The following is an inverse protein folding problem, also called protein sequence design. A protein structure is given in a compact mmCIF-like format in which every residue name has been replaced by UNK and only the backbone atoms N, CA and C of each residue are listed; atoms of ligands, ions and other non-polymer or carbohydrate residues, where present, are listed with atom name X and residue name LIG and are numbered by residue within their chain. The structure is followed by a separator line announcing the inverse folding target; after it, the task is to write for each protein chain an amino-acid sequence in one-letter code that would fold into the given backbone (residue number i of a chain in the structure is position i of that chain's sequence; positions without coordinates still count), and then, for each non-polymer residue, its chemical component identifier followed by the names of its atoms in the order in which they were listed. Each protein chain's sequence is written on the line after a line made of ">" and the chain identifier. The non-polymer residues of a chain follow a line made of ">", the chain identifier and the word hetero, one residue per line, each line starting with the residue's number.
data_IF_176175824024
#
_entry.id   IF_176175824024
#
_cell.length_a   1.000
_cell.length_b   1.000
_cell.length_c   1.000
_cell.angle_alpha   90.00
_cell.angle_beta   90.00
_cell.angle_gamma   90.00
#
_symmetry.space_group_name_H-M   'P 1'
#
loop_
_entity.id
_entity.type
_entity.pdbx_description
1 polymer ?
#
# COMPACT_ATOMS: atom_id res chain seq x y z
N UNK A 1 -71.35 38.05 11.40
CA UNK A 1 -70.73 36.68 11.90
C UNK A 1 -70.94 35.65 10.99
N UNK A 2 -70.24 35.34 9.90
CA UNK A 2 -69.94 34.21 8.92
C UNK A 2 -68.35 34.19 8.95
N UNK A 3 -68.33 32.80 8.34
CA UNK A 3 -66.55 31.98 8.36
C UNK A 3 -66.09 32.49 7.18
N UNK A 4 -64.93 32.95 6.56
CA UNK A 4 -63.93 32.45 5.55
C UNK A 4 -62.78 32.25 6.31
N UNK A 5 -62.68 30.85 5.91
CA UNK A 5 -61.52 29.95 6.22
C UNK A 5 -60.31 30.71 5.29
N UNK A 6 -59.21 30.81 5.55
CA UNK A 6 -57.66 31.09 4.47
C UNK A 6 -56.72 30.01 5.41
N UNK A 7 -56.65 29.20 5.01
CA UNK A 7 -55.35 27.77 5.54
C UNK A 7 -54.03 28.09 4.53
N UNK A 8 -53.12 28.69 5.18
CA UNK A 8 -51.54 28.75 4.03
C UNK A 8 -50.80 28.16 5.35
N UNK A 9 -50.48 27.81 5.75
CA UNK A 9 -48.72 26.42 6.26
C UNK A 9 -48.24 26.95 5.20
N UNK A 10 -47.51 27.81 5.40
CA UNK A 10 -45.65 27.97 5.08
C UNK A 10 -45.50 26.39 5.23
N UNK A 11 -44.66 25.77 4.18
CA UNK A 11 -43.84 24.71 4.38
C UNK A 11 -42.50 25.00 5.01
N UNK A 12 -42.14 24.81 6.55
CA UNK A 12 -40.99 24.75 7.12
C UNK A 12 -39.86 23.91 5.85
N UNK A 13 -38.78 25.31 5.59
CA UNK A 13 -37.67 24.64 4.82
C UNK A 13 -37.34 23.59 5.56
N UNK A 14 -36.81 22.47 5.31
CA UNK A 14 -36.00 21.50 5.60
C UNK A 14 -34.39 22.27 5.63
N UNK A 15 -33.28 21.76 6.51
CA UNK A 15 -31.76 22.24 5.92
C UNK A 15 -31.53 21.24 5.01
N UNK A 16 -31.25 21.98 3.79
CA UNK A 16 -30.92 21.26 2.20
C UNK A 16 -29.27 20.86 3.01
N UNK A 17 -29.50 19.20 3.23
CA UNK A 17 -28.29 18.72 3.17
C UNK A 17 -26.71 19.64 2.50
N UNK A 18 -25.56 19.40 2.97
CA UNK A 18 -24.60 19.90 2.25
C UNK A 18 -24.54 19.58 1.33
N UNK A 19 -24.10 20.25 0.01
CA UNK A 19 -23.72 19.54 -1.67
C UNK A 19 -22.17 17.96 -1.68
N UNK A 20 -23.19 17.03 -1.98
CA UNK A 20 -21.71 16.00 -1.93
C UNK A 20 -21.03 15.79 -2.74
N UNK A 21 -20.97 16.90 -3.82
CA UNK A 21 -19.72 17.07 -4.50
C UNK A 21 -19.63 19.36 -4.85
N UNK A 22 -18.81 19.54 -4.99
CA UNK A 22 -18.72 21.05 -5.33
C UNK A 22 -17.63 20.50 -7.32
N UNK A 23 -18.25 22.08 -8.23
CA UNK A 23 -17.57 22.32 -9.00
C UNK A 23 -17.39 23.83 -9.04
N UNK A 24 -16.14 23.64 -9.94
CA UNK A 24 -15.73 25.15 -9.88
C UNK A 24 -14.43 25.26 -11.24
N UNK A 25 -14.77 26.02 -12.32
CA UNK A 25 -13.83 25.80 -13.86
C UNK A 25 -13.91 24.41 -14.18
N UNK A 26 -12.88 23.84 -14.54
CA UNK A 26 -12.53 22.72 -15.60
C UNK A 26 -12.63 21.56 -14.25
N UNK A 27 -12.83 21.66 -12.73
CA UNK A 27 -12.54 20.94 -11.65
C UNK A 27 -13.81 20.54 -11.16
N UNK A 28 -13.86 19.18 -10.17
CA UNK A 28 -14.87 18.78 -9.65
C UNK A 28 -13.85 18.35 -7.97
N UNK A 29 -14.42 18.40 -7.28
CA UNK A 29 -14.03 18.03 -5.95
C UNK A 29 -15.00 17.46 -4.86
N UNK A 30 -14.98 16.39 -4.85
CA UNK A 30 -15.94 14.82 -3.91
C UNK A 30 -15.27 14.85 -2.23
N UNK A 31 -15.49 15.67 -1.64
CA UNK A 31 -15.19 16.03 -0.28
C UNK A 31 -14.85 14.27 0.20
N UNK A 32 -16.23 13.88 0.60
CA UNK A 32 -16.14 12.31 1.12
C UNK A 32 -15.74 11.44 -0.29
N UNK A 33 -14.95 11.53 -0.80
CA UNK A 33 -13.92 10.43 -1.69
C UNK A 33 -12.52 10.82 -1.83
N UNK A 34 -12.70 12.38 -0.84
CA UNK A 34 -11.50 12.86 -0.78
C UNK A 34 -10.55 13.00 -2.69
N UNK A 35 -11.21 13.19 -3.28
CA UNK A 35 -11.38 13.02 -5.24
C UNK A 35 -11.24 14.98 -5.49
N UNK A 36 -10.25 15.01 -6.05
CA UNK A 36 -10.05 16.04 -7.33
C UNK A 36 -9.58 15.86 -8.38
N UNK A 37 -11.08 16.15 -9.48
CA UNK A 37 -10.98 15.96 -10.88
C UNK A 37 -10.81 17.14 -11.81
N UNK A 38 -10.03 17.07 -12.91
CA UNK A 38 -10.07 18.36 -13.88
C UNK A 38 -10.77 17.39 -15.54
N UNK A 39 -11.62 18.06 -15.16
CA UNK A 39 -12.29 18.01 -16.75
C UNK A 39 -12.86 15.79 -16.95
N UNK A 40 -12.60 15.28 -15.44
CA UNK A 40 -13.13 13.99 -15.10
C UNK A 40 -11.84 12.97 -15.00
N UNK A 41 -10.98 13.72 -15.28
CA UNK A 41 -9.35 13.00 -14.48
C UNK A 41 -8.95 13.19 -13.38
N UNK A 42 -8.48 12.49 -12.62
CA UNK A 42 -7.92 12.59 -11.28
C UNK A 42 -6.59 13.61 -11.34
N UNK A 43 -6.68 14.14 -10.20
CA UNK A 43 -5.79 15.13 -9.75
C UNK A 43 -4.80 14.53 -8.50
N UNK A 44 -3.99 14.70 -9.08
CA UNK A 44 -3.26 14.06 -7.23
C UNK A 44 -2.77 15.18 -6.80
N UNK A 45 -3.56 15.38 -5.31
CA UNK A 45 -3.70 16.28 -4.41
C UNK A 45 -3.24 15.94 -2.96
N UNK A 46 -2.12 16.78 -2.21
CA UNK A 46 -1.62 16.13 -0.91
C UNK A 46 -2.49 16.15 0.21
N UNK A 47 -3.06 15.14 0.98
CA UNK A 47 -3.69 15.27 1.84
C UNK A 47 -4.52 16.75 2.90
N UNK A 48 -3.30 17.24 2.91
CA UNK A 48 -3.02 18.27 3.94
C UNK A 48 -4.08 19.62 2.72
N UNK A 49 -3.26 19.50 1.49
CA UNK A 49 -3.60 20.91 1.17
C UNK A 49 -5.68 20.11 -0.13
N UNK A 50 -5.42 19.01 0.29
CA UNK A 50 -7.04 18.78 -0.17
C UNK A 50 -7.57 19.40 1.13
N UNK A 51 -7.37 18.45 2.23
CA UNK A 51 -8.34 19.11 3.38
C UNK A 51 -8.43 20.91 3.34
N UNK A 52 -7.64 21.73 3.06
CA UNK A 52 -7.91 22.97 2.52
C UNK A 52 -8.51 23.80 1.49
N UNK A 53 -8.08 22.72 0.55
CA UNK A 53 -9.50 23.18 -0.62
C UNK A 53 -10.82 23.05 -0.53
N UNK A 54 -10.88 21.69 0.35
CA UNK A 54 -12.65 21.40 1.03
C UNK A 54 -12.47 23.14 1.93
N UNK A 55 -12.19 23.32 2.96
CA UNK A 55 -12.36 24.37 3.73
C UNK A 55 -12.63 25.60 3.04
N UNK A 56 -11.44 25.97 1.82
CA UNK A 56 -11.58 27.15 1.26
C UNK A 56 -12.74 27.72 0.10
N UNK A 57 -13.53 26.04 -0.83
CA UNK A 57 -14.19 25.76 -1.71
C UNK A 57 -15.65 25.84 -1.07
N UNK A 58 -15.66 25.23 0.30
CA UNK A 58 -17.02 24.85 1.32
C UNK A 58 -17.06 26.97 1.92
N UNK A 59 -16.25 27.75 1.98
CA UNK A 59 -16.54 29.40 2.24
C UNK A 59 -15.59 30.04 0.74
N UNK A 60 -16.37 29.55 -0.12
CA UNK A 60 -15.71 30.21 -1.40
C UNK A 60 -16.44 31.94 -1.39
N UNK A 61 -15.48 32.67 -1.59
CA UNK A 61 -15.69 34.17 -1.77
C UNK A 61 -15.34 34.67 -0.38
N UNK A 62 -15.62 34.17 0.33
CA UNK A 62 -15.09 34.66 1.80
C UNK A 62 -13.72 34.37 2.58
N UNK A 63 -13.08 35.25 3.08
CA UNK A 63 -11.95 35.52 3.54
C UNK A 63 -11.34 34.47 4.39
N UNK A 64 -10.81 33.32 4.48
CA UNK A 64 -10.81 32.52 5.79
C UNK A 64 -9.59 32.68 6.29
N UNK A 65 -9.45 32.71 7.53
CA UNK A 65 -8.14 33.74 8.28
C UNK A 65 -6.98 31.76 8.57
N UNK A 66 -6.26 32.39 8.30
CA UNK A 66 -4.58 31.69 8.72
C UNK A 66 -5.08 30.69 9.94
N UNK A 67 -5.33 30.96 11.27
CA UNK A 67 -5.55 30.61 12.43
C UNK A 67 -6.52 29.44 12.14
N UNK A 68 -7.47 29.76 11.32
CA UNK A 68 -8.67 28.80 11.39
C UNK A 68 -8.37 28.29 10.29
N UNK A 69 -7.66 27.91 9.35
CA UNK A 69 -7.06 26.43 8.01
C UNK A 69 -6.41 25.89 8.95
N UNK A 70 -5.46 26.66 10.07
CA UNK A 70 -4.31 26.16 10.61
C UNK A 70 -4.80 24.86 11.54
N UNK A 71 -6.04 25.31 12.19
CA UNK A 71 -6.20 24.35 13.46
C UNK A 71 -7.36 23.66 12.86
N UNK A 72 -7.97 23.55 11.03
CA UNK A 72 -8.99 22.53 11.00
C UNK A 72 -8.10 21.96 9.98
N UNK A 73 -6.84 22.12 9.05
CA UNK A 73 -6.57 21.06 8.45
C UNK A 73 -4.56 20.64 9.22
N UNK A 74 -5.04 21.22 10.78
CA UNK A 74 -4.07 20.22 11.17
C UNK A 74 -4.48 20.37 12.87
N UNK A 75 -5.31 19.23 12.76
CA UNK A 75 -6.20 19.70 14.34
C UNK A 75 -5.12 19.01 15.68
N UNK A 76 -4.93 20.05 16.41
CA UNK A 76 -4.37 19.26 17.57
C UNK A 76 -2.70 19.34 17.43
N UNK A 77 -2.28 20.10 16.52
CA UNK A 77 -0.86 20.39 16.12
C UNK A 77 -0.50 21.73 16.10
N UNK A 78 0.45 21.58 16.54
CA UNK A 78 0.89 23.50 16.36
C UNK A 78 2.03 23.72 15.67
N UNK A 79 1.37 24.35 13.89
CA UNK A 79 2.03 24.71 13.13
C UNK A 79 1.65 26.12 12.61
N UNK A 80 3.79 26.22 12.38
CA UNK A 80 3.82 27.63 11.87
C UNK A 80 3.26 28.35 10.46
N UNK A 81 2.90 29.28 9.86
CA UNK A 81 2.74 29.74 9.35
C UNK A 81 3.07 29.98 7.67
N UNK A 82 4.77 29.05 7.73
CA UNK A 82 5.21 28.51 6.53
C UNK A 82 4.98 27.49 6.05
N UNK A 83 4.29 26.15 7.06
CA UNK A 83 3.83 24.82 6.74
C UNK A 83 2.21 25.48 5.81
N UNK A 84 1.53 26.33 5.88
CA UNK A 84 0.23 26.98 5.79
C UNK A 84 0.63 27.36 4.28
N UNK A 85 1.86 27.81 4.14
CA UNK A 85 1.97 28.66 2.76
C UNK A 85 2.60 27.65 1.54
N UNK A 86 3.39 27.13 2.22
CA UNK A 86 3.76 25.57 1.30
C UNK A 86 2.40 24.54 1.04
N UNK A 87 1.88 24.49 1.64
CA UNK A 87 0.48 23.81 1.15
C UNK A 87 -0.41 24.94 0.09
N UNK A 88 -0.61 25.78 0.52
CA UNK A 88 -1.12 26.67 -0.65
C UNK A 88 -0.28 26.52 -2.01
N UNK A 89 1.01 27.01 -1.93
CA UNK A 89 1.39 26.54 -3.26
C UNK A 89 1.44 25.30 -3.96
N UNK A 90 1.37 23.76 -3.43
CA UNK A 90 0.67 22.96 -3.94
C UNK A 90 -0.72 22.45 -4.48
N UNK A 91 -1.37 23.62 -3.39
CA UNK A 91 -2.80 23.79 -4.06
C UNK A 91 -3.20 24.45 -5.19
N UNK A 92 -2.34 25.14 -5.12
CA UNK A 92 -2.09 26.54 -6.73
C UNK A 92 -1.44 25.35 -8.12
N UNK A 93 -0.39 24.85 -7.84
CA UNK A 93 -0.05 23.98 -8.50
C UNK A 93 -0.80 23.09 -9.27
N UNK A 94 -1.16 22.16 -7.98
CA UNK A 94 -2.54 21.10 -8.72
C UNK A 94 -3.87 21.82 -9.57
N UNK A 95 -4.12 22.84 -9.42
CA UNK A 95 -4.93 24.02 -9.85
C UNK A 95 -4.55 24.83 -11.04
N UNK A 96 -3.53 24.92 -11.21
CA UNK A 96 -2.60 25.53 -12.55
C UNK A 96 -2.93 26.39 -12.34
N UNK A 97 -2.78 27.16 -11.15
CA UNK A 97 -3.16 28.88 -10.41
C UNK A 97 -2.38 29.44 -11.66
N UNK A 98 -1.36 29.23 -11.77
CA UNK A 98 -0.08 29.90 -12.77
C UNK A 98 0.04 30.50 -14.11
N UNK A 99 -0.85 29.45 -15.08
CA UNK A 99 -0.63 29.02 -16.25
C UNK A 99 -2.08 29.33 -16.82
N UNK A 100 -2.71 30.60 -17.23
CA UNK A 100 -3.87 31.19 -18.07
C UNK A 100 -4.16 32.13 -17.39
N UNK A 101 -4.16 32.35 -16.21
CA UNK A 101 -5.40 33.92 -15.99
C UNK A 101 -6.24 33.92 -14.80
N UNK A 102 -6.42 32.76 -14.82
CA UNK A 102 -7.27 32.43 -13.85
C UNK A 102 -6.68 32.22 -12.29
N UNK A 103 -6.75 32.64 -11.28
CA UNK A 103 -6.31 32.34 -10.14
C UNK A 103 -7.58 32.13 -9.17
N UNK A 104 -7.33 31.02 -8.53
CA UNK A 104 -8.42 30.32 -7.66
C UNK A 104 -8.43 30.55 -6.07
N UNK A 105 -7.28 30.66 -5.66
CA UNK A 105 -6.79 31.08 -4.52
C UNK A 105 -5.93 32.25 -4.61
N UNK A 106 -6.81 33.39 -3.69
CA UNK A 106 -5.74 34.71 -3.12
C UNK A 106 -5.57 34.96 -2.42
N UNK A 107 -4.55 35.72 -1.46
CA UNK A 107 -3.68 35.71 -0.52
C UNK A 107 -4.55 37.07 -0.15
N UNK A 108 -5.08 37.38 1.19
CA UNK A 108 -5.94 38.78 1.37
C UNK A 108 -4.71 38.99 2.46
N UNK A 109 -3.63 39.92 2.21
CA UNK A 109 -3.02 40.82 3.50
C UNK A 109 -3.53 41.17 4.62
N UNK A 110 -2.25 40.09 5.72
CA UNK A 110 -2.55 40.51 7.21
C UNK A 110 -4.35 39.65 7.65
N UNK A 111 -4.95 39.44 6.76
CA UNK A 111 -6.25 38.10 6.64
C UNK A 111 -6.33 37.12 6.78
N UNK A 112 -5.83 36.70 6.07
CA UNK A 112 -5.76 35.04 5.15
C UNK A 112 -6.12 34.70 3.80
N UNK A 113 -6.31 33.62 3.50
CA UNK A 113 -6.97 33.05 1.87
C UNK A 113 -7.96 33.06 1.67
N UNK A 114 -8.80 33.04 0.23
CA UNK A 114 -9.95 33.51 -0.30
C UNK A 114 -10.03 32.60 -1.60
N UNK A 115 -11.01 31.77 -1.19
CA UNK A 115 -11.19 30.71 -2.75
C UNK A 115 -12.07 32.32 -3.97
N UNK A 116 -11.73 32.55 -5.01
CA UNK A 116 -12.40 33.10 -5.63
C UNK A 116 -12.87 32.92 -6.99
N UNK A 117 -13.09 31.70 -7.04
CA UNK A 117 -13.97 30.81 -8.43
C UNK A 117 -14.90 30.74 -8.09
N UNK A 118 -16.07 30.90 -8.81
CA UNK A 118 -17.67 30.36 -9.32
C UNK A 118 -17.89 29.25 -8.46
N UNK A 119 -17.72 28.68 -7.38
CA UNK A 119 -18.55 27.46 -6.90
C UNK A 119 -19.79 26.62 -6.97
N UNK A 120 -20.06 26.12 -7.77
CA UNK A 120 -22.03 25.30 -8.28
C UNK A 120 -21.65 24.10 -7.79
N UNK A 121 -22.90 24.23 -7.09
CA UNK A 121 -23.09 22.46 -6.24
C UNK A 121 -23.25 21.41 -7.50
N UNK A 122 -22.31 20.51 -7.51
CA UNK A 122 -22.66 19.83 -9.03
C UNK A 122 -23.44 18.39 -7.98
N UNK A 123 -24.69 18.56 -8.97
CA UNK A 123 -25.55 17.38 -8.58
C UNK A 123 -25.16 16.51 -9.69
N UNK A 124 -25.38 15.19 -9.31
CA UNK A 124 -24.96 14.10 -10.35
C UNK A 124 -25.55 13.94 -11.62
N UNK A 125 -24.57 14.26 -12.71
CA UNK A 125 -25.13 13.56 -14.34
C UNK A 125 -25.60 11.89 -14.08
N UNK A 126 -26.82 12.12 -13.60
CA UNK A 126 -27.18 10.20 -13.74
C UNK A 126 -26.72 9.99 -15.64
N UNK A 127 -25.52 9.68 -16.02
CA UNK A 127 -24.85 8.63 -16.81
C UNK A 127 -24.21 8.21 -16.77
N UNK A 128 -23.91 6.95 -15.52
CA UNK A 128 -23.23 5.81 -15.21
C UNK A 128 -24.15 4.48 -15.20
N UNK A 129 -24.05 3.57 -15.77
CA UNK A 129 -24.57 2.50 -15.80
C UNK A 129 -24.89 1.96 -14.36
N UNK A 130 -25.63 1.57 -13.32
CA UNK A 130 -26.23 0.63 -12.37
C UNK A 130 -24.93 -0.37 -11.85
N UNK A 131 -24.51 -0.76 -13.21
CA UNK A 131 -23.41 -1.98 -12.61
C UNK A 131 -21.70 -1.25 -12.56
N UNK A 132 -21.57 0.28 -13.42
CA UNK A 132 -20.45 0.71 -13.06
C UNK A 132 -20.56 1.34 -11.59
N UNK A 133 -21.51 2.23 -11.22
CA UNK A 133 -21.52 2.30 -10.03
C UNK A 133 -21.43 1.81 -8.96
N UNK A 134 -22.33 0.23 -9.09
CA UNK A 134 -21.47 -1.23 -8.07
C UNK A 134 -20.27 -1.72 -7.99
N UNK A 135 -19.52 -1.66 -9.49
CA UNK A 135 -18.15 -1.50 -9.24
C UNK A 135 -17.36 -0.73 -8.89
N UNK A 136 -17.45 0.44 -8.66
CA UNK A 136 -17.00 1.63 -7.78
C UNK A 136 -16.75 1.56 -6.60
N UNK A 137 -18.38 1.35 -6.23
CA UNK A 137 -17.99 1.07 -5.19
C UNK A 137 -17.60 -0.08 -4.19
N UNK A 138 -17.26 -1.28 -5.19
CA UNK A 138 -17.09 -2.28 -4.69
C UNK A 138 -15.01 -2.41 -4.87
N UNK A 139 -14.78 -1.15 -5.14
CA UNK A 139 -13.47 -0.76 -5.37
C UNK A 139 -12.54 0.51 -4.57
N UNK A 140 -13.70 1.09 -4.00
CA UNK A 140 -13.76 1.96 -2.80
C UNK A 140 -12.94 1.39 -1.26
N UNK A 141 -12.03 1.61 -1.71
CA UNK A 141 -11.11 0.83 -0.10
C UNK A 141 -9.70 0.55 -0.66
N UNK A 142 -9.68 -0.27 -1.95
CA UNK A 142 -8.19 -0.69 -2.40
C UNK A 142 -7.28 0.19 -3.01
N UNK A 143 -5.63 0.15 -2.94
CA UNK A 143 -4.68 0.90 -3.32
C UNK A 143 -4.80 0.61 -4.82
N UNK A 144 -3.92 1.87 -5.63
CA UNK A 144 -3.90 2.39 -7.07
C UNK A 144 -3.33 0.49 -7.38
N UNK A 145 -4.18 0.32 -8.48
CA UNK A 145 -3.85 -1.38 -9.23
C UNK A 145 -2.05 -0.88 -9.72
N UNK A 146 -1.28 -1.84 -9.47
CA UNK A 146 0.12 -1.87 -10.26
C UNK A 146 0.07 -1.80 -11.34
N UNK A 147 1.23 -0.87 -11.76
CA UNK A 147 0.94 -0.64 -13.24
C UNK A 147 1.11 -1.67 -14.44
N UNK A 148 1.94 -2.65 -13.60
CA UNK A 148 2.47 -3.74 -14.35
C UNK A 148 2.73 -4.86 -13.00
N UNK A 149 2.39 -6.24 -13.75
CA UNK A 149 2.94 -7.37 -12.88
C UNK A 149 3.23 -7.98 -13.37
N UNK A 150 5.13 -8.51 -13.49
CA UNK A 150 5.93 -9.21 -13.91
C UNK A 150 6.01 -10.48 -13.26
N UNK A 151 6.02 -11.52 -14.10
CA UNK A 151 5.93 -13.04 -13.09
C UNK A 151 4.68 -13.54 -12.16
N UNK A 152 4.11 -12.66 -12.25
CA UNK A 152 3.26 -12.92 -11.00
C UNK A 152 1.78 -13.30 -11.71
N UNK A 153 1.31 -13.75 -12.34
CA UNK A 153 0.08 -14.07 -13.37
C UNK A 153 0.13 -15.43 -12.40
N UNK A 154 0.64 -16.91 -12.52
CA UNK A 154 0.34 -18.22 -11.92
C UNK A 154 0.40 -17.72 -10.35
N UNK A 155 0.75 -17.09 -9.78
CA UNK A 155 0.94 -17.09 -8.21
C UNK A 155 -0.81 -16.35 -7.57
N UNK A 156 -0.97 -15.29 -8.29
CA UNK A 156 -1.91 -14.52 -8.31
C UNK A 156 -3.44 -15.83 -8.66
N UNK A 157 -3.42 -16.37 -9.62
CA UNK A 157 -4.44 -17.29 -9.87
C UNK A 157 -4.84 -18.37 -9.07
N UNK A 158 -3.23 -18.80 -8.73
CA UNK A 158 -3.01 -20.19 -7.33
C UNK A 158 -3.31 -19.22 -5.97
N UNK A 159 -3.25 -18.14 -5.84
CA UNK A 159 -4.12 -17.71 -4.42
C UNK A 159 -5.52 -17.46 -4.61
N UNK A 160 -6.12 -17.10 -5.82
CA UNK A 160 -7.78 -16.53 -5.77
C UNK A 160 -8.18 -18.14 -5.67
N UNK A 161 -7.49 -19.52 -6.50
CA UNK A 161 -8.09 -21.02 -5.96
C UNK A 161 -7.77 -21.29 -4.72
N UNK A 162 -7.08 -20.94 -3.97
CA UNK A 162 -6.90 -21.51 -2.58
C UNK A 162 -7.78 -20.33 -1.14
N UNK A 163 -7.96 -19.25 -2.16
CA UNK A 163 -8.95 -18.51 -1.14
C UNK A 163 -10.33 -18.82 -1.26
N UNK A 164 -10.70 -19.16 -2.23
CA UNK A 164 -12.23 -20.20 -3.03
C UNK A 164 -12.33 -20.95 -1.98
N UNK A 165 -11.35 -22.41 -1.86
CA UNK A 165 -11.41 -23.11 -1.30
C UNK A 165 -11.13 -23.24 0.31
N UNK A 166 -10.26 -22.58 0.93
CA UNK A 166 -10.17 -22.43 2.23
C UNK A 166 -10.14 -21.16 2.78
N UNK A 167 -10.78 -20.09 2.26
CA UNK A 167 -11.02 -18.58 2.96
C UNK A 167 -10.40 -18.04 4.06
N UNK A 168 -8.90 -18.85 3.95
CA UNK A 168 -8.25 -18.03 5.28
C UNK A 168 -6.59 -18.50 4.74
N UNK A 169 -5.90 -17.53 3.93
CA UNK A 169 -4.52 -18.04 3.55
C UNK A 169 -3.70 -16.73 3.72
N UNK A 170 -2.51 -17.02 3.79
CA UNK A 170 -1.55 -16.28 4.20
C UNK A 170 -0.38 -16.20 3.02
N UNK A 171 0.07 -15.19 2.31
CA UNK A 171 0.88 -15.16 1.14
C UNK A 171 2.37 -14.70 2.17
N UNK A 172 3.17 -15.46 2.34
CA UNK A 172 4.73 -15.79 3.19
C UNK A 172 5.55 -15.23 2.24
N UNK A 173 6.52 -14.64 2.54
CA UNK A 173 8.06 -14.64 1.45
C UNK A 173 8.41 -13.24 2.39
N UNK A 174 9.98 -13.47 1.76
CA UNK A 174 10.70 -12.35 2.07
C UNK A 174 10.35 -10.82 1.91
N UNK A 175 11.22 -9.74 2.72
CA UNK A 175 10.79 -8.01 2.41
C UNK A 175 11.33 -8.27 0.68
N UNK A 176 10.46 -7.42 0.19
CA UNK A 176 10.99 -6.61 -1.06
C UNK A 176 10.63 -7.87 -2.31
N UNK A 177 9.54 -9.03 -1.87
CA UNK A 177 9.67 -10.32 -2.82
C UNK A 177 8.22 -9.97 -3.70
N UNK A 178 7.70 -8.55 -2.85
CA UNK A 178 6.22 -8.68 -3.75
C UNK A 178 5.06 -8.85 -3.39
N UNK A 179 5.01 -9.09 -2.31
CA UNK A 179 3.72 -9.59 -1.55
C UNK A 179 2.66 -8.60 -2.04
N UNK A 180 2.70 -7.75 -1.49
CA UNK A 180 1.95 -6.83 -1.17
C UNK A 180 1.21 -6.44 -2.68
N UNK A 181 2.25 -6.58 -3.79
CA UNK A 181 1.61 -6.28 -5.15
C UNK A 181 1.13 -7.23 -5.92
N UNK A 182 1.13 -8.68 -5.17
CA UNK A 182 0.23 -9.80 -5.77
C UNK A 182 -1.11 -9.72 -5.05
N UNK A 183 -0.78 -9.35 -3.60
CA UNK A 183 -2.12 -9.41 -2.96
C UNK A 183 -3.09 -7.97 -3.16
N UNK A 184 -2.58 -6.63 -4.04
CA UNK A 184 -3.43 -5.43 -4.35
C UNK A 184 -3.90 -6.09 -5.68
N UNK A 185 -3.37 -6.99 -7.07
CA UNK A 185 -3.71 -7.64 -7.82
C UNK A 185 -4.71 -8.25 -7.66
N UNK A 186 -4.45 -9.45 -7.07
CA UNK A 186 -5.80 -10.09 -6.49
C UNK A 186 -6.79 -9.41 -5.85
N UNK A 187 -6.30 -8.62 -4.88
CA UNK A 187 -8.11 -8.33 -4.75
C UNK A 187 -8.36 -7.16 -5.58
N UNK A 188 -8.14 -6.67 -6.44
CA UNK A 188 -8.89 -6.12 -8.04
C UNK A 188 -9.20 -6.99 -8.74
N UNK A 189 -8.74 -8.23 -9.04
CA UNK A 189 -9.48 -9.02 -10.08
C UNK A 189 -10.62 -9.92 -9.15
N UNK A 190 -10.67 -9.91 -7.50
CA UNK A 190 -11.61 -10.91 -6.98
C UNK A 190 -12.79 -9.77 -6.52
N UNK A 191 -12.91 -8.44 -6.63
CA UNK A 191 -13.50 -7.28 -5.95
C UNK A 191 -14.95 -7.44 -6.88
N UNK A 192 -15.03 -8.31 -8.32
CA UNK A 192 -16.73 -8.16 -8.26
C UNK A 192 -17.23 -9.54 -8.06
N UNK A 193 -16.20 -10.85 -7.13
CA UNK A 193 -16.77 -11.63 -7.01
C UNK A 193 -17.52 -11.96 -5.51
N UNK A 194 -17.53 -10.85 -4.40
CA UNK A 194 -17.25 -10.85 -2.93
C UNK A 194 -18.84 -9.71 -3.29
N UNK A 195 -20.18 -10.35 -2.91
CA UNK A 195 -20.96 -9.24 -2.69
C UNK A 195 -20.89 -7.84 -1.99
N UNK A 196 -19.96 -7.88 -1.15
CA UNK A 196 -19.89 -6.78 0.34
C UNK A 196 -18.71 -6.54 -0.21
N UNK A 197 -17.85 -6.67 -1.34
CA UNK A 197 -16.26 -6.15 -2.14
C UNK A 197 -14.96 -6.83 -1.02
N UNK A 198 -14.33 -5.82 -1.46
CA UNK A 198 -12.65 -6.55 -0.83
C UNK A 198 -12.33 -4.99 -0.51
N UNK A 199 -11.41 -5.31 0.77
CA UNK A 199 -11.05 -4.43 2.05
C UNK A 199 -9.55 -4.68 2.54
N UNK A 200 -8.65 -3.92 1.93
CA UNK A 200 -7.41 -3.85 2.30
C UNK A 200 -6.53 -2.92 3.48
N UNK A 201 -6.50 -3.44 3.90
CA UNK A 201 -5.79 -3.02 5.42
C UNK A 201 -4.02 -3.08 5.92
N UNK A 202 -3.66 -1.84 5.19
CA UNK A 202 -1.90 -2.01 5.79
C UNK A 202 -1.94 -2.06 7.11
N UNK A 203 -1.56 -3.03 7.41
CA UNK A 203 -1.09 -2.58 9.14
C UNK A 203 0.52 -2.03 9.62
N UNK A 204 1.12 -1.82 8.25
CA UNK A 204 2.73 -1.21 8.47
C UNK A 204 3.01 -0.02 8.88
N UNK A 205 2.05 0.34 9.56
CA UNK A 205 2.20 1.74 10.40
C UNK A 205 1.50 1.19 12.06
N UNK A 206 1.07 0.01 12.05
CA UNK A 206 0.29 0.23 13.27
C UNK A 206 1.89 -0.48 14.37
N UNK A 207 1.68 0.54 15.60
CA UNK A 207 2.70 -0.37 16.68
C UNK A 207 2.34 -1.07 18.26
N UNK A 208 0.84 -1.02 17.89
CA UNK A 208 0.12 -1.49 19.26
C UNK A 208 -0.47 -3.06 18.65
N UNK A 209 -0.41 -4.17 18.65
CA UNK A 209 -1.16 -4.87 18.75
C UNK A 209 -2.58 -4.97 19.39
N UNK A 210 -3.05 -4.56 20.02
CA UNK A 210 -4.22 -4.47 21.00
C UNK A 210 -4.88 -3.52 19.47
N UNK A 211 -4.24 -2.33 18.77
CA UNK A 211 -5.33 -2.14 18.14
C UNK A 211 -5.58 -2.61 16.38
N UNK A 212 -5.05 -3.87 16.40
CA UNK A 212 -5.66 -4.49 14.97
C UNK A 212 -6.84 -4.51 14.73
N UNK A 213 -7.93 -5.22 15.69
CA UNK A 213 -9.52 -4.96 15.31
C UNK A 213 -10.30 -3.69 14.54
N UNK A 214 -9.67 -2.55 15.58
CA UNK A 214 -9.97 -1.04 15.54
C UNK A 214 -9.26 -0.90 14.06
N UNK A 215 -8.47 -1.01 13.60
CA UNK A 215 -8.13 -0.59 12.39
C UNK A 215 -8.37 -1.09 11.11
N UNK A 216 -8.85 -2.59 11.50
CA UNK A 216 -10.04 -3.35 10.45
C UNK A 216 -10.99 -2.58 10.32
N UNK A 217 -11.76 -2.62 11.66
CA UNK A 217 -13.48 -1.84 11.68
C UNK A 217 -13.68 -0.51 11.12
N UNK A 218 -11.97 0.10 11.68
CA UNK A 218 -11.99 1.73 10.75
C UNK A 218 -11.78 1.55 9.24
N UNK A 219 -10.84 0.84 8.66
CA UNK A 219 -10.97 0.44 7.39
C UNK A 219 -12.36 0.01 7.07
N UNK A 220 -13.51 -0.70 7.60
CA UNK A 220 -15.02 -0.96 7.11
C UNK A 220 -15.84 0.03 6.82
N UNK A 221 -15.24 1.42 7.84
CA UNK A 221 -16.46 2.49 7.92
C UNK A 221 -17.06 1.81 9.00
N UNK A 222 -16.62 1.41 9.87
CA UNK A 222 -17.79 0.86 11.27
C UNK A 222 -16.98 1.93 12.70
N UNK A 223 -18.39 2.47 13.11
CA UNK A 223 -17.78 2.99 14.59
C UNK A 223 -18.25 1.98 15.90
N UNK A 224 -16.41 1.33 15.94
CA UNK A 224 -16.76 0.89 17.35
C UNK A 224 -17.25 1.67 18.24
N UNK A 225 -18.05 1.52 19.50
CA UNK A 225 -18.27 2.03 20.63
C UNK A 225 -17.69 1.23 22.08
N UNK A 226 -17.51 2.39 22.70
CA UNK A 226 -16.87 1.43 24.39
C UNK A 226 -17.06 0.29 24.34
N UNK A 227 -15.82 -0.86 24.64
CA UNK A 227 -16.01 -2.00 24.40
C UNK A 227 -15.07 -3.12 23.91
N UNK A 228 -15.23 -4.43 23.66
CA UNK A 228 -14.56 -5.04 23.13
C UNK A 228 -14.68 -5.18 21.78
N UNK A 229 -13.50 -4.27 20.89
CA UNK A 229 -13.34 -4.41 19.12
C UNK A 229 -13.76 -5.66 18.57
N UNK A 230 -13.08 -6.51 19.13
CA UNK A 230 -13.63 -7.95 18.49
C UNK A 230 -14.47 -8.57 18.38
N UNK A 231 -15.22 -8.43 19.11
CA UNK A 231 -16.40 -9.05 19.22
C UNK A 231 -17.39 -8.11 18.32
N UNK A 232 -17.20 -7.20 18.39
CA UNK A 232 -17.75 -5.70 17.31
C UNK A 232 -17.80 -5.85 16.31
N UNK A 233 -16.41 -5.83 15.76
CA UNK A 233 -16.25 -6.65 14.35
C UNK A 233 -16.74 -8.11 13.69
N UNK A 234 -16.46 -8.63 14.54
CA UNK A 234 -17.38 -10.00 14.26
C UNK A 234 -19.05 -10.17 13.95
N UNK A 235 -19.14 -9.33 15.04
CA UNK A 235 -20.99 -8.88 14.63
C UNK A 235 -21.32 -8.48 13.44
N UNK A 236 -20.46 -7.58 13.16
CA UNK A 236 -21.20 -6.66 11.82
C UNK A 236 -20.11 -7.59 10.25
N UNK A 237 -19.51 -8.15 10.86
CA UNK A 237 -18.96 -9.09 9.79
C UNK A 237 -19.88 -10.11 9.20
N UNK A 238 -20.70 -11.02 10.33
CA UNK A 238 -21.40 -12.31 10.34
C UNK A 238 -22.26 -12.30 9.03
N UNK A 239 -22.69 -11.32 8.58
CA UNK A 239 -23.85 -11.30 7.78
C UNK A 239 -23.34 -10.97 5.84
N UNK A 240 -22.00 -10.41 6.09
CA UNK A 240 -21.48 -10.29 5.47
C UNK A 240 -20.56 -11.15 4.61
N UNK A 241 -20.56 -10.69 3.08
CA UNK A 241 -19.49 -11.54 2.16
C UNK A 241 -18.49 -10.67 1.35
N UNK A 242 -16.86 -10.31 1.93
CA UNK A 242 -16.06 -9.76 1.63
C UNK A 242 -15.20 -10.83 1.69
N UNK A 243 -13.89 -9.80 1.09
CA UNK A 243 -12.56 -10.08 1.28
C UNK A 243 -11.92 -9.24 2.07
N UNK A 244 -11.20 -9.49 3.39
CA UNK A 244 -10.23 -8.81 3.91
C UNK A 244 -8.85 -9.12 3.47
N UNK A 245 -7.92 -8.44 3.27
CA UNK A 245 -6.50 -8.42 2.88
C UNK A 245 -5.75 -7.37 3.94
N UNK A 246 -5.13 -8.18 4.88
CA UNK A 246 -4.45 -7.67 5.80
C UNK A 246 -2.92 -7.85 5.64
N UNK A 247 -2.20 -6.48 5.17
CA UNK A 247 -0.79 -6.59 4.88
C UNK A 247 -0.05 -6.33 5.72
N UNK A 248 1.28 -6.85 5.59
CA UNK A 248 2.61 -6.61 6.68
C UNK A 248 2.11 -7.03 7.81
N UNK A 249 1.99 -7.82 7.80
CA UNK A 249 0.90 -8.76 9.58
C UNK A 249 2.38 -9.16 10.56
N UNK A 250 3.70 -8.92 9.67
CA UNK A 250 4.60 -9.59 10.82
C UNK A 250 5.33 -8.62 11.70
N UNK A 251 4.86 -7.77 12.49
CA UNK A 251 5.04 -6.96 13.49
C UNK A 251 4.00 -7.14 14.47
N UNK A 252 2.52 -7.51 14.22
CA UNK A 252 1.83 -7.83 14.96
C UNK A 252 1.25 -9.58 14.69
N UNK A 253 1.34 -9.97 14.33
CA UNK A 253 1.67 -11.54 14.21
C UNK A 253 0.51 -11.91 14.64
N UNK A 254 0.50 -12.40 16.43
CA UNK A 254 0.04 -12.84 17.26
C UNK A 254 -0.97 -12.01 17.58
N UNK A 255 -1.33 -11.28 17.34
CA UNK A 255 -2.74 -10.29 17.21
C UNK A 255 -3.75 -10.02 15.44
N UNK A 256 -3.14 -10.62 14.91
CA UNK A 256 -3.46 -10.98 14.24
C UNK A 256 -4.00 -12.17 13.67
N UNK A 257 -3.25 -13.27 14.11
CA UNK A 257 -3.51 -14.48 13.82
C UNK A 257 -5.19 -15.08 14.53
N UNK A 258 -4.80 -14.34 15.71
CA UNK A 258 -6.39 -14.18 16.68
C UNK A 258 -7.60 -13.90 16.25
N UNK A 259 -7.34 -12.52 15.41
CA UNK A 259 -8.56 -12.12 14.93
C UNK A 259 -9.11 -12.62 13.69
N UNK A 260 -7.74 -13.41 12.80
CA UNK A 260 -8.42 -13.96 12.00
C UNK A 260 -9.25 -15.53 12.16
N UNK A 261 -8.48 -16.05 13.32
CA UNK A 261 -9.32 -17.19 13.70
C UNK A 261 -10.79 -16.98 14.08
N UNK A 262 -10.91 -15.68 14.80
CA UNK A 262 -12.23 -15.51 15.30
C UNK A 262 -13.27 -14.80 13.96
N UNK A 263 -12.52 -14.36 13.23
CA UNK A 263 -13.75 -13.54 11.78
C UNK A 263 -13.68 -15.17 11.05
N UNK A 264 -12.35 -16.25 10.84
CA UNK A 264 -13.28 -17.60 10.30
C UNK A 264 -14.16 -18.27 10.92
N UNK A 265 -13.98 -18.25 11.81
CA UNK A 265 -14.70 -19.36 12.59
C UNK A 265 -16.20 -18.93 12.65
N UNK A 266 -16.68 -17.18 12.81
CA UNK A 266 -17.78 -16.26 13.53
C UNK A 266 -18.25 -15.79 12.28
N UNK A 267 -17.57 -15.55 10.86
CA UNK A 267 -17.96 -14.93 9.83
C UNK A 267 -17.99 -15.84 8.51
N UNK A 268 -18.57 -16.82 8.38
CA UNK A 268 -18.53 -17.85 7.12
C UNK A 268 -18.22 -17.83 5.98
N UNK A 269 -18.72 -16.11 5.83
CA UNK A 269 -18.74 -15.74 3.97
C UNK A 269 -17.58 -14.71 3.64
N UNK A 270 -16.71 -14.63 5.35
CA UNK A 270 -15.89 -13.64 5.03
C UNK A 270 -14.44 -14.44 4.80
N UNK A 271 -13.44 -13.98 3.32
CA UNK A 271 -12.32 -14.74 3.11
C UNK A 271 -10.91 -13.64 3.26
N UNK A 272 -10.37 -14.21 4.08
CA UNK A 272 -8.76 -13.63 4.76
C UNK A 272 -7.55 -13.92 3.78
N UNK A 273 -7.07 -13.15 2.98
CA UNK A 273 -5.88 -12.85 2.50
C UNK A 273 -4.41 -11.89 3.87
N UNK A 274 -4.19 -12.78 4.60
CA UNK A 274 -2.87 -11.83 4.69
C UNK A 274 -1.62 -11.87 4.18
N UNK A 275 -1.06 -10.86 4.56
CA UNK A 275 0.79 -10.90 3.80
C UNK A 275 1.25 -11.00 5.36
N UNK A 276 2.58 -12.02 4.93
CA UNK A 276 3.78 -11.65 6.14
C UNK A 276 5.11 -12.51 5.97
N UNK A 277 6.24 -12.01 6.56
CA UNK A 277 6.95 -12.29 6.62
C UNK A 277 7.45 -13.82 6.94
N UNK A 278 6.63 -14.20 7.72
CA UNK A 278 6.31 -15.48 8.53
C UNK A 278 4.92 -15.99 8.64
N UNK A 279 4.41 -17.14 8.63
CA UNK A 279 3.22 -17.69 8.88
C UNK A 279 2.52 -17.08 9.76
N UNK A 280 1.83 -17.11 10.35
CA UNK A 280 0.85 -16.27 11.46
C UNK A 280 0.05 -17.73 12.66
N UNK A 281 0.65 -19.13 12.19
CA UNK A 281 0.43 -20.15 13.11
C UNK A 281 -0.98 -20.01 13.53
N UNK A 282 -1.71 -19.71 12.96
CA UNK A 282 -2.98 -19.97 13.14
C UNK A 282 -3.80 -20.82 12.61
N UNK A 283 -5.44 -21.22 13.49
CA UNK A 283 -5.57 -22.14 12.89
C UNK A 283 -6.76 -22.04 11.63
N UNK A 284 -6.89 -23.03 10.67
CA UNK A 284 -7.41 -22.71 9.26
C UNK A 284 -6.58 -22.17 8.71
N UNK A 285 -5.40 -21.85 9.19
CA UNK A 285 -4.20 -20.76 7.94
C UNK A 285 -4.05 -22.23 6.99
N UNK A 286 -3.88 -21.42 5.68
CA UNK A 286 -3.21 -22.08 4.55
C UNK A 286 -2.28 -21.29 3.84
N UNK A 287 -0.83 -21.89 4.32
CA UNK A 287 0.35 -20.86 4.00
C UNK A 287 0.97 -20.87 1.95
N UNK A 288 0.57 -20.21 1.62
CA UNK A 288 1.31 -19.92 0.45
C UNK A 288 2.95 -19.10 0.17
N UNK A 289 3.99 -19.73 0.27
CA UNK A 289 5.10 -19.05 -0.37
C UNK A 289 5.10 -18.90 -1.19
N UNK A 290 5.25 -17.14 -1.65
CA UNK A 290 5.68 -16.58 -3.07
C UNK A 290 7.24 -16.69 -3.48
N UNK A 291 6.99 -17.39 -3.70
CA UNK A 291 8.78 -17.57 -4.95
C UNK A 291 9.61 -16.63 -5.62
N UNK A 292 11.08 -16.30 -5.45
CA UNK A 292 11.32 -15.40 -5.98
C UNK A 292 10.95 -15.30 -7.70
N UNK A 293 11.54 -14.17 -8.64
CA UNK A 293 10.97 -14.44 -9.91
C UNK A 293 12.15 -15.38 -10.14
N UNK A 294 11.55 -15.86 -11.54
CA UNK A 294 12.49 -16.79 -12.51
C UNK A 294 13.55 -16.30 -13.02
N UNK A 295 14.91 -16.93 -12.98
CA UNK A 295 16.15 -15.96 -13.24
C UNK A 295 16.44 -17.23 -14.28
N UNK A 296 17.01 -16.65 -15.37
CA UNK A 296 18.42 -17.56 -16.35
C UNK A 296 19.17 -18.39 -15.45
N UNK A 297 19.32 -19.57 -15.76
CA UNK A 297 20.38 -20.95 -15.72
C UNK A 297 21.77 -20.16 -15.81
N UNK A 298 22.73 -20.80 -15.21
CA UNK A 298 24.02 -20.41 -15.73
C UNK A 298 24.28 -20.76 -16.52
N UNK A 299 24.12 -22.03 -17.11
CA UNK A 299 24.03 -22.53 -18.64
C UNK A 299 23.45 -21.58 -19.78
N UNK A 300 22.81 -20.86 -19.27
CA UNK A 300 21.98 -20.05 -20.31
C UNK A 300 22.25 -20.08 -21.93
N UNK A 301 21.79 -21.13 -22.40
CA UNK A 301 21.69 -21.10 -24.39
C UNK A 301 22.07 -19.88 -24.87
N UNK A 302 23.35 -19.76 -25.45
CA UNK A 302 23.72 -18.68 -26.92
C UNK A 302 22.36 -18.55 -27.58
N UNK A 303 21.70 -17.16 -27.64
CA UNK A 303 21.00 -16.53 -28.73
C UNK A 303 19.59 -17.05 -28.23
N UNK A 304 19.06 -17.67 -26.71
CA UNK A 304 17.72 -17.90 -25.62
C UNK A 304 17.49 -17.23 -25.28
N UNK A 305 15.92 -16.42 -25.29
CA UNK A 305 14.83 -15.11 -25.24
C UNK A 305 15.04 -15.05 -23.78
N UNK A 306 16.08 -14.12 -23.54
CA UNK A 306 16.43 -13.56 -21.72
C UNK A 306 15.02 -13.53 -21.27
N UNK A 307 14.04 -12.69 -21.92
CA UNK A 307 12.62 -12.68 -21.78
C UNK A 307 11.70 -13.30 -21.41
N UNK A 308 12.37 -14.44 -21.68
CA UNK A 308 11.48 -15.66 -21.07
C UNK A 308 11.44 -15.21 -19.27
N UNK A 309 12.58 -15.58 -19.16
CA UNK A 309 12.32 -14.87 -17.22
C UNK A 309 12.45 -13.91 -16.69
N UNK A 310 11.15 -13.88 -15.54
CA UNK A 310 10.20 -13.14 -15.57
C UNK A 310 11.35 -11.70 -14.47
N UNK A 311 12.56 -12.19 -13.74
CA UNK A 311 13.54 -11.31 -13.21
C UNK A 311 14.00 -10.13 -14.46
N UNK A 312 14.56 -10.82 -15.82
CA UNK A 312 14.89 -10.01 -16.67
C UNK A 312 14.00 -9.23 -17.50
N UNK A 313 12.86 -9.42 -17.37
CA UNK A 313 11.52 -8.82 -18.08
C UNK A 313 11.47 -7.54 -16.96
N UNK A 314 11.23 -7.80 -15.98
CA UNK A 314 11.31 -6.88 -14.46
C UNK A 314 12.12 -5.79 -14.96
N UNK A 315 13.95 -6.80 -14.89
CA UNK A 315 14.92 -5.50 -15.13
C UNK A 315 14.91 -4.45 -16.28
N UNK A 316 14.37 -5.19 -17.42
CA UNK A 316 14.47 -4.10 -18.29
C UNK A 316 13.29 -3.08 -18.40
N UNK A 317 11.78 -3.67 -17.84
CA UNK A 317 11.24 -2.39 -17.76
C UNK A 317 11.20 -1.88 -16.58
N UNK A 318 12.28 -2.06 -15.40
CA UNK A 318 12.58 -0.84 -14.48
C UNK A 318 13.87 -0.12 -15.18
N UNK A 319 14.87 -0.59 -16.15
CA UNK A 319 15.69 0.24 -16.93
C UNK A 319 14.96 1.13 -17.69
N UNK A 320 14.11 0.68 -18.57
CA UNK A 320 13.12 1.43 -19.81
C UNK A 320 12.62 2.59 -18.58
N UNK A 321 12.45 2.79 -17.60
CA UNK A 321 11.44 3.28 -16.82
C UNK A 321 12.69 4.98 -16.27
N UNK A 322 13.96 4.33 -15.82
CA UNK A 322 14.75 5.17 -15.70
C UNK A 322 15.16 5.56 -17.00
N UNK A 323 14.86 5.61 -17.87
CA UNK A 323 14.93 6.21 -19.55
C UNK A 323 16.53 5.68 -20.03
N UNK A 324 16.88 4.44 -19.69
CA UNK A 324 17.11 3.47 -20.89
C UNK A 324 17.01 2.20 -21.27
N UNK A 325 17.02 2.23 -22.51
CA UNK A 325 16.34 1.22 -23.31
C UNK A 325 17.44 0.06 -23.48
N UNK A 326 17.29 -1.21 -23.01
CA UNK A 326 18.16 -2.15 -23.34
C UNK A 326 18.05 -2.94 -24.45
N UNK A 327 19.37 -3.24 -25.42
CA UNK A 327 18.90 -3.87 -26.66
C UNK A 327 19.54 -5.08 -26.18
N UNK A 328 18.59 -6.38 -25.46
CA UNK A 328 19.10 -7.49 -25.13
C UNK A 328 19.21 -8.49 -26.54
N UNK A 329 20.64 -7.72 -26.65
CA UNK A 329 21.32 -8.71 -27.74
C UNK A 329 22.21 -9.89 -27.37
N UNK A 330 22.69 -10.36 -27.72
CA UNK A 330 23.36 -11.90 -26.61
C UNK A 330 23.90 -11.52 -25.61
N UNK A 331 25.07 -10.47 -25.90
CA UNK A 331 26.21 -9.93 -24.51
C UNK A 331 25.39 -8.89 -23.50
N UNK A 332 24.57 -8.38 -23.92
CA UNK A 332 23.44 -7.52 -22.83
C UNK A 332 23.05 -8.81 -22.03
N UNK A 333 22.16 -9.70 -23.04
CA UNK A 333 21.98 -10.40 -22.26
C UNK A 333 22.70 -11.07 -21.02
N UNK A 334 23.17 -11.88 -21.39
CA UNK A 334 24.76 -12.43 -20.83
C UNK A 334 24.91 -11.87 -19.02
N UNK A 335 25.07 -10.04 -19.72
CA UNK A 335 25.21 -9.41 -18.41
C UNK A 335 24.19 -9.22 -17.48
N UNK A 336 22.79 -9.34 -17.98
CA UNK A 336 21.36 -9.10 -17.27
C UNK A 336 21.44 -10.51 -16.51
N UNK A 337 21.77 -11.72 -17.62
CA UNK A 337 21.29 -12.75 -16.69
C UNK A 337 22.32 -12.76 -15.18
N UNK A 338 23.57 -12.49 -15.31
CA UNK A 338 24.32 -12.38 -14.06
C UNK A 338 24.27 -11.40 -13.03
N UNK A 339 23.39 -10.26 -13.27
CA UNK A 339 22.97 -9.64 -12.22
C UNK A 339 21.41 -10.10 -11.70
N UNK A 340 20.64 -10.16 -12.33
CA UNK A 340 19.33 -11.49 -11.94
C UNK A 340 19.80 -12.72 -11.16
N UNK A 341 20.99 -13.45 -11.35
CA UNK A 341 21.27 -14.41 -10.76
C UNK A 341 22.26 -13.93 -9.00
N UNK A 342 22.42 -13.27 -9.08
CA UNK A 342 23.21 -12.41 -7.80
C UNK A 342 22.15 -11.64 -7.03
N UNK A 343 21.43 -10.68 -8.09
CA UNK A 343 20.18 -10.63 -7.00
C UNK A 343 19.04 -11.63 -6.83
N UNK A 344 19.45 -12.86 -6.82
CA UNK A 344 18.68 -13.68 -6.62
C UNK A 344 17.01 -14.09 -6.48
N UNK A 345 16.72 -13.11 -8.16
CA UNK A 345 15.54 -12.55 -8.61
C UNK A 345 14.70 -12.44 -7.50
N UNK A 346 15.08 -11.22 -6.71
CA UNK A 346 14.22 -10.57 -5.87
C UNK A 346 13.95 -9.10 -6.43
N UNK A 347 12.32 -9.00 -6.36
CA UNK A 347 11.86 -7.68 -7.21
C UNK A 347 12.50 -6.11 -6.60
N UNK A 348 11.92 -6.39 -6.12
CA UNK A 348 12.96 -4.62 -5.13
C UNK A 348 14.47 -4.80 -5.10
N UNK A 349 15.46 -5.65 -5.08
CA UNK A 349 16.72 -5.94 -5.27
C UNK A 349 16.92 -5.25 -6.91
N UNK A 350 15.85 -5.88 -7.84
CA UNK A 350 16.16 -6.04 -9.02
C UNK A 350 15.77 -4.79 -9.54
N UNK A 351 15.00 -3.36 -8.76
CA UNK A 351 14.38 -1.94 -9.03
C UNK A 351 15.34 -1.13 -8.59
N UNK A 352 15.79 -1.58 -7.73
CA UNK A 352 17.02 -0.52 -7.19
C UNK A 352 18.58 -0.70 -7.84
N UNK A 353 18.63 -2.22 -8.43
CA UNK A 353 19.75 -2.08 -9.27
C UNK A 353 19.37 -1.43 -10.63
N UNK A 354 18.46 -1.57 -11.38
CA UNK A 354 17.89 -1.19 -12.62
C UNK A 354 17.90 0.20 -12.97
N UNK A 355 17.28 0.82 -11.77
CA UNK A 355 17.65 2.24 -11.62
C UNK A 355 18.30 3.19 -11.88
N UNK A 356 19.78 2.60 -11.71
CA UNK A 356 21.33 2.32 -11.71
C UNK A 356 21.61 3.29 -13.20
N UNK A 357 21.23 2.21 -14.37
CA UNK A 357 21.66 2.26 -15.99
C UNK A 357 21.36 3.85 -15.92
N UNK A 358 20.75 4.56 -15.37
CA UNK A 358 20.86 6.09 -15.73
C UNK A 358 22.04 7.03 -15.40
N UNK A 359 22.60 6.19 -14.44
CA UNK A 359 24.38 6.91 -14.10
C UNK A 359 25.57 6.08 -14.04
N UNK A 360 25.14 4.77 -14.50
CA UNK A 360 25.90 3.48 -14.55
C UNK A 360 26.06 2.85 -15.63
N UNK A 361 27.21 2.47 -16.68
CA UNK A 361 26.63 0.81 -17.25
C UNK A 361 26.17 -0.47 -16.75
N UNK A 362 26.18 -1.29 -17.60
CA UNK A 362 25.37 -2.49 -16.84
C UNK A 362 26.79 -3.41 -16.67
N UNK A 363 27.90 -3.39 -17.04
CA UNK A 363 29.07 -3.94 -16.60
C UNK A 363 29.36 -3.60 -15.20
N UNK A 364 29.63 -1.87 -15.22
CA UNK A 364 29.61 -1.34 -14.09
C UNK A 364 28.84 -1.95 -12.62
N UNK A 365 27.21 -1.57 -13.29
CA UNK A 365 26.41 -2.29 -12.66
C UNK A 365 26.89 -3.94 -11.91
N UNK A 366 27.38 -4.75 -12.38
CA UNK A 366 27.68 -6.08 -12.73
C UNK A 366 28.98 -6.18 -11.38
N UNK A 367 29.44 -5.64 -11.54
CA UNK A 367 31.26 -5.17 -10.59
C UNK A 367 30.59 -4.67 -9.26
N UNK A 368 29.67 -3.78 -9.49
CA UNK A 368 29.69 -2.97 -8.29
C UNK A 368 28.41 -3.48 -7.33
N UNK A 369 27.97 -4.62 -7.76
CA UNK A 369 26.95 -5.88 -7.04
C UNK A 369 27.69 -6.92 -6.27
N UNK A 370 28.83 -6.93 -6.59
CA UNK A 370 29.87 -7.71 -6.13
C UNK A 370 30.46 -7.08 -5.00
N UNK A 371 29.37 -7.18 -3.20
CA UNK A 371 30.66 -7.03 -2.07
C UNK A 371 29.57 -5.93 -1.63
N UNK A 372 29.84 -5.18 -0.28
CA UNK A 372 29.28 -4.32 0.32
C UNK A 372 28.37 -2.91 -0.14
N UNK A 373 28.28 -2.73 -1.31
CA UNK A 373 27.95 -1.67 -1.99
C UNK A 373 25.93 -2.44 -2.69
N UNK A 374 25.78 -3.63 -2.20
CA UNK A 374 24.24 -4.28 -2.82
C UNK A 374 23.56 -3.14 -1.67
N UNK A 375 24.09 -3.09 -0.19
CA UNK A 375 23.32 -2.63 0.47
C UNK A 375 22.87 -1.11 1.06
N UNK A 376 24.29 -0.27 -0.34
CA UNK A 376 23.74 0.82 0.32
C UNK A 376 23.03 1.90 -0.81
N UNK A 377 22.01 0.82 -1.57
CA UNK A 377 21.61 1.33 -3.04
C UNK A 377 20.55 2.43 -2.60
N UNK A 378 20.31 3.82 -2.43
CA UNK A 378 19.03 4.00 -2.23
C UNK A 378 17.96 4.37 -2.98
N UNK A 379 16.83 3.77 -2.60
CA UNK A 379 15.48 3.92 -3.80
C UNK A 379 14.70 5.20 -3.64
N UNK A 380 13.67 5.26 -4.06
CA UNK A 380 12.99 6.16 -4.16
C UNK A 380 12.58 6.74 -2.84
N UNK A 381 13.09 8.19 -2.66
CA UNK A 381 12.81 8.98 -1.66
C UNK A 381 11.34 9.01 -1.39
N UNK A 382 10.08 8.67 -2.01
CA UNK A 382 8.58 8.58 -1.46
C UNK A 382 8.41 7.16 -0.99
N UNK A 383 9.11 6.39 -1.11
CA UNK A 383 8.95 5.08 -1.44
C UNK A 383 8.83 4.65 0.45
N UNK A 384 8.14 3.88 1.50
CA UNK A 384 7.94 3.84 2.45
C UNK A 384 9.54 3.42 3.36
N UNK A 385 10.15 3.88 3.90
CA UNK A 385 11.19 3.79 4.79
C UNK A 385 11.80 2.24 4.22
N UNK A 386 11.26 1.42 4.81
CA UNK A 386 11.73 -0.43 4.47
C UNK A 386 11.97 -0.61 3.20
N UNK A 387 11.41 0.20 1.99
CA UNK A 387 11.54 -0.27 0.46
C UNK A 387 12.92 1.47 0.08
N UNK A 388 13.04 1.84 0.90
CA UNK A 388 13.79 3.00 0.23
C UNK A 388 15.30 2.76 0.15
N UNK A 389 15.97 1.64 0.29
CA UNK A 389 17.08 0.35 0.12
C UNK A 389 16.95 -0.81 0.51
N UNK A 390 18.13 -1.15 -0.28
CA UNK A 390 18.02 -2.67 0.20
C UNK A 390 18.49 -3.09 1.39
N UNK A 391 19.12 -2.51 1.83
CA UNK A 391 19.47 -2.01 3.86
C UNK A 391 18.38 -1.80 4.33
N UNK A 392 17.30 -0.92 3.61
CA UNK A 392 16.24 -0.78 4.67
C UNK A 392 15.23 -1.79 4.99
N UNK A 393 15.01 -2.68 4.02
CA UNK A 393 14.48 -3.80 4.00
C UNK A 393 14.74 -4.97 5.40
N UNK A 394 16.25 -4.87 4.82
CA UNK A 394 16.99 -5.94 5.81
C UNK A 394 17.03 -5.73 7.11
N UNK A 395 17.29 -3.78 7.78
CA UNK A 395 17.60 -3.79 8.91
C UNK A 395 15.96 -3.61 9.53
N UNK A 396 14.68 -3.26 9.30
CA UNK A 396 13.63 -3.97 9.29
C UNK A 396 13.40 -5.30 9.64
N UNK A 397 14.11 -6.65 8.56
CA UNK A 397 13.93 -7.86 8.97
C UNK A 397 14.27 -8.05 10.47
N UNK A 398 15.98 -7.37 10.46
CA UNK A 398 16.61 -7.70 11.23
C UNK A 398 16.14 -7.23 12.81
N UNK A 399 15.33 -6.58 12.78
CA UNK A 399 14.36 -5.58 14.01
C UNK A 399 13.56 -6.15 14.06
N UNK A 400 12.43 -6.91 13.65
CA UNK A 400 11.57 -8.16 14.05
C UNK A 400 11.95 -8.91 15.09
N UNK A 401 13.03 -9.90 14.68
CA UNK A 401 13.96 -11.29 15.60
C UNK A 401 14.61 -10.52 16.58
N UNK A 402 14.21 -11.94 17.05
CA UNK A 402 15.06 -11.79 18.81
C UNK A 402 16.21 -11.47 19.01
N UNK A 403 16.87 -11.32 20.38
CA UNK A 403 17.95 -10.85 20.24
C UNK A 403 19.00 -11.92 20.26
N UNK A 404 18.35 -13.05 20.81
CA UNK A 404 18.95 -14.53 20.59
C UNK A 404 19.33 -14.84 19.14
N UNK A 405 18.00 -14.48 18.29
CA UNK A 405 17.90 -14.78 16.53
C UNK A 405 19.02 -13.99 15.81
N UNK A 406 19.20 -12.42 16.18
CA UNK A 406 20.07 -11.54 16.11
C UNK A 406 21.19 -11.97 15.97
N UNK A 407 21.96 -12.90 17.59
CA UNK A 407 23.39 -13.41 17.70
C UNK A 407 23.25 -14.65 16.45
N UNK A 408 22.25 -15.27 16.69
CA UNK A 408 22.97 -16.93 15.59
C UNK A 408 23.13 -15.94 14.30
N UNK A 409 22.21 -14.78 13.71
CA UNK A 409 22.67 -14.61 12.55
C UNK A 409 23.77 -14.21 12.24
N UNK A 410 24.58 -13.37 13.26
CA UNK A 410 25.47 -12.59 12.87
C UNK A 410 27.22 -13.83 13.34
N UNK A 411 26.75 -15.12 13.87
CA UNK A 411 27.20 -16.39 13.50
C UNK A 411 27.48 -17.05 12.59
N UNK A 412 26.17 -17.03 11.98
CA UNK A 412 26.04 -17.41 10.39
C UNK A 412 26.43 -16.52 9.46
N UNK A 413 26.64 -15.66 9.67
CA UNK A 413 27.92 -14.74 8.89
C UNK A 413 28.88 -14.74 8.02
N UNK A 414 29.60 -16.16 9.19
CA UNK A 414 30.97 -16.52 8.45
C UNK A 414 30.82 -17.34 7.47
N UNK A 415 29.77 -17.71 6.83
CA UNK A 415 29.50 -18.51 5.46
C UNK A 415 29.37 -17.70 4.82
N UNK A 416 30.24 -17.50 3.58
CA UNK A 416 30.33 -16.88 2.17
C UNK A 416 28.97 -16.98 1.08
N UNK A 417 28.19 -17.99 1.76
CA UNK A 417 27.08 -18.77 0.85
C UNK A 417 26.05 -19.38 1.32
N UNK A 418 25.49 -20.21 0.67
CA UNK A 418 24.24 -21.66 1.81
C UNK A 418 25.64 -22.44 2.77
N UNK A 419 24.72 -23.03 3.56
CA UNK A 419 25.56 -23.57 4.80
C UNK A 419 24.24 -25.13 4.81
N UNK A 420 25.45 -25.68 5.52
CA UNK A 420 24.03 -26.96 6.31
C UNK A 420 23.73 -26.66 7.20
N UNK A 421 22.80 -27.54 8.17
CA UNK A 421 22.23 -27.07 9.14
C UNK A 421 23.12 -27.83 10.45
N UNK A 422 23.88 -28.81 9.60
CA UNK A 422 25.22 -29.04 10.72
C UNK A 422 26.37 -27.69 10.98
N UNK A 423 26.64 -27.43 9.73
CA UNK A 423 27.83 -26.12 9.78
C UNK A 423 26.71 -24.91 10.62
N UNK A 424 25.49 -24.53 10.35
CA UNK A 424 24.60 -23.76 11.40
C UNK A 424 24.92 -23.83 13.22
N UNK A 425 24.64 -25.55 13.36
CA UNK A 425 25.19 -26.16 14.63
C UNK A 425 26.31 -25.61 14.78
N UNK A 426 27.45 -25.57 14.44
CA UNK A 426 28.81 -25.70 14.58
C UNK A 426 29.34 -24.21 15.14
N UNK A 427 28.42 -22.99 13.91
CA UNK A 427 28.88 -21.31 14.88
C UNK A 427 27.89 -21.60 15.63
N UNK A 428 26.74 -22.06 16.14
CA UNK A 428 26.18 -21.36 17.16
C UNK A 428 26.30 -21.06 17.45
N UNK A 429 27.45 -21.91 18.75
CA UNK A 429 27.87 -22.26 19.85
C UNK A 429 27.20 -23.45 20.39
N UNK A 430 28.19 -23.46 22.03
CA UNK A 430 27.83 -24.67 23.00
C UNK A 430 26.71 -24.91 23.35
N UNK A 431 26.17 -25.91 24.57
CA UNK A 431 24.86 -25.98 25.14
C UNK A 431 25.07 -25.35 26.41
N UNK A 432 25.94 -24.50 26.79
CA UNK A 432 25.83 -23.99 27.93
C UNK A 432 25.12 -22.55 28.01
N UNK A 433 24.98 -22.29 27.14
CA UNK A 433 23.65 -20.62 27.03
C UNK A 433 22.55 -21.65 26.62
N UNK A 434 21.45 -21.97 28.14
CA UNK A 434 20.29 -23.17 27.55
C UNK A 434 19.38 -22.06 27.00
N UNK A 435 18.66 -22.13 25.89
CA UNK A 435 17.78 -22.08 25.08
C UNK A 435 18.14 -21.13 24.03
N UNK A 436 17.92 -20.93 22.97
CA UNK A 436 17.39 -21.80 21.95
C UNK A 436 17.58 -22.19 20.48
N UNK A 437 18.84 -23.04 20.49
CA UNK A 437 19.45 -23.00 18.98
C UNK A 437 18.35 -24.03 18.53
N UNK A 438 18.11 -25.04 19.30
CA UNK A 438 17.06 -26.06 18.47
C UNK A 438 15.63 -25.71 18.11
N UNK A 439 14.99 -24.57 18.83
CA UNK A 439 13.59 -23.54 18.82
C UNK A 439 13.97 -22.81 17.80
N UNK A 440 14.77 -21.83 17.48
CA UNK A 440 15.12 -20.88 17.11
C UNK A 440 15.28 -21.24 15.83
N UNK A 441 15.71 -22.81 15.33
CA UNK A 441 16.23 -23.10 14.59
C UNK A 441 15.03 -23.59 13.76
N UNK A 442 13.66 -24.67 14.66
CA UNK A 442 12.73 -25.00 14.32
C UNK A 442 11.56 -23.92 13.82
N UNK A 443 11.63 -23.00 14.26
CA UNK A 443 10.94 -21.45 13.65
C UNK A 443 11.52 -20.92 12.81
N UNK A 444 12.84 -21.29 12.53
CA UNK A 444 13.39 -20.78 11.48
C UNK A 444 13.40 -21.81 10.02
N UNK A 445 13.40 -23.13 10.19
CA UNK A 445 13.17 -23.92 9.08
C UNK A 445 11.91 -24.50 8.73
N UNK A 446 10.84 -24.00 9.74
CA UNK A 446 8.92 -24.11 9.49
C UNK A 446 8.60 -22.99 8.89
N UNK A 447 9.30 -21.93 9.72
CA UNK A 447 8.29 -20.47 8.93
C UNK A 447 9.13 -19.28 8.34
N UNK A 448 10.23 -19.88 7.66
CA UNK A 448 11.22 -18.77 7.50
C UNK A 448 11.87 -18.69 6.42
N UNK A 449 12.35 -19.90 5.14
CA UNK A 449 12.90 -20.14 4.47
C UNK A 449 12.83 -20.86 3.19
#
# INVERSE_FOLDING_TARGET
>A
MILVNCDTTKPVARPVAPPDAFAFGPFRIVPKERLLERNGASVPLGSRAFDLLCLLVDRAGEVVGKADLIARAWPGLTVDEGSLRFHVVQLRRALDDSKGGESYVVNVPGRGYCFVAPVHNAAMPMRSNPRDLAANQRAQGLPPRPSRLVGRDAAVVMLAEHLTERRFVTLRGPGGIGKTTVAITLAHESAARFRDGVQFIDLGTLRDPHLVAIAVASALGLLIPVGDPTRRLIEALRDRELLLVLDNCEHVVDAVARLAEAIHMQAPAVSILATSRESLEAMSEFVVELAPLEIPPEDFPDGSDINRYSSARLFTECAAAAGCSLALSSCEGEVVARICRKLDGMPLAIELVASRLSAHSLIEIDELIEGRFRLALPGRRTAPERHQSLSAALDWSYDLISPAERSLLQRLSVFPGTFTLQGARAVAGSPSERGPFSTIWSNWSQSRW
#
